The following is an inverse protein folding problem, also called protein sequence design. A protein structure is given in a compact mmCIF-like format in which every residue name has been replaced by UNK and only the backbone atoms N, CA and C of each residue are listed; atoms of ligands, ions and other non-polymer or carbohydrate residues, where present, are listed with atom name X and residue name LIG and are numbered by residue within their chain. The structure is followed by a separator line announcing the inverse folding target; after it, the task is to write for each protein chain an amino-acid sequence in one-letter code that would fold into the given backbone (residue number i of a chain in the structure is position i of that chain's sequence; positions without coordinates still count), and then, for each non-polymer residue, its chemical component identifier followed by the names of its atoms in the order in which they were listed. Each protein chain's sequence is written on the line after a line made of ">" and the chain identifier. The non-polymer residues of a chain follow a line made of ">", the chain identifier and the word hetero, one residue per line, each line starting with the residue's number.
data_IF_144205411622
#
_entry.id   IF_144205411622
#
_cell.length_a   1.000
_cell.length_b   1.000
_cell.length_c   1.000
_cell.angle_alpha   90.00
_cell.angle_beta   90.00
_cell.angle_gamma   90.00
#
_symmetry.space_group_name_H-M   'P 1'
#
loop_
_entity.id
_entity.type
_entity.pdbx_description
1 polymer ?
#
# COMPACT_ATOMS: atom_id res chain seq x y z
N UNK A 1 10.51 -2.78 10.36
CA UNK A 1 10.18 -3.06 9.40
C UNK A 1 10.29 -3.99 8.24
N UNK A 2 9.94 -4.88 7.93
CA UNK A 2 10.10 -5.73 6.85
C UNK A 2 9.36 -5.14 5.16
N UNK A 3 10.55 -4.49 4.38
CA UNK A 3 9.91 -3.55 3.07
C UNK A 3 10.67 -5.39 1.87
N UNK A 4 8.85 -5.34 1.21
CA UNK A 4 9.29 -6.16 0.48
C UNK A 4 8.88 -5.69 -1.14
N UNK A 5 9.54 -6.15 -2.10
CA UNK A 5 9.36 -5.49 -3.28
C UNK A 5 8.15 -6.66 -4.53
N UNK A 6 7.30 -6.13 -4.76
CA UNK A 6 6.19 -6.42 -5.26
C UNK A 6 5.20 -7.52 -4.40
N UNK A 7 3.99 -7.21 -4.87
CA UNK A 7 3.25 -8.12 -4.45
C UNK A 7 3.24 -9.60 -4.25
N UNK A 8 3.49 -10.26 -5.20
CA UNK A 8 4.07 -11.97 -6.01
C UNK A 8 5.06 -12.13 -4.96
N UNK A 9 6.07 -11.37 -4.30
CA UNK A 9 7.06 -11.84 -3.12
C UNK A 9 6.46 -11.81 -1.94
N UNK A 10 5.34 -11.10 -1.58
CA UNK A 10 4.83 -11.01 -0.49
C UNK A 10 4.28 -12.38 -0.03
N UNK A 11 4.49 -12.59 1.15
CA UNK A 11 3.90 -14.13 1.55
C UNK A 11 3.74 -13.83 3.23
N UNK A 12 2.74 -13.65 3.82
CA UNK A 12 2.27 -13.72 5.24
C UNK A 12 1.45 -14.95 5.72
N UNK A 13 1.81 -16.03 6.68
CA UNK A 13 1.40 -17.23 7.37
C UNK A 13 0.17 -16.30 8.23
N UNK A 14 0.67 -14.89 8.56
CA UNK A 14 -0.05 -14.24 9.81
C UNK A 14 -1.21 -13.93 9.35
N UNK A 15 -2.47 -13.61 9.88
CA UNK A 15 -3.27 -13.15 9.73
C UNK A 15 -3.07 -11.53 9.49
N UNK A 16 -3.66 -10.91 8.65
CA UNK A 16 -2.93 -9.38 8.43
C UNK A 16 -4.07 -8.32 8.28
N UNK A 17 -3.87 -7.19 8.26
CA UNK A 17 -4.79 -6.12 8.12
C UNK A 17 -3.53 -4.87 6.83
N UNK A 18 -4.31 -4.17 6.14
CA UNK A 18 -3.27 -3.97 5.10
C UNK A 18 -3.97 -2.35 4.96
N UNK A 19 -3.38 -0.82 4.70
CA UNK A 19 -3.86 -0.23 3.90
C UNK A 19 -3.06 -0.02 2.87
N UNK A 20 -3.63 0.90 1.36
CA UNK A 20 -2.96 0.95 0.46
C UNK A 20 -2.95 2.32 0.08
N UNK A 21 -1.71 2.80 -0.86
CA UNK A 21 -2.03 4.19 -1.52
C UNK A 21 -0.66 4.72 -1.74
N UNK A 22 -0.70 5.81 -2.51
CA UNK A 22 1.03 6.19 -2.46
C UNK A 22 1.48 7.26 -1.34
N UNK A 23 0.78 7.71 -0.47
CA UNK A 23 1.25 8.56 0.76
C UNK A 23 2.22 9.18 -0.02
N UNK A 24 1.95 10.03 -1.08
CA UNK A 24 3.08 10.92 -1.06
C UNK A 24 2.66 12.14 -0.07
N UNK A 25 3.47 12.94 0.26
CA UNK A 25 3.89 13.96 1.10
C UNK A 25 3.42 13.46 2.93
N UNK A 26 3.22 12.03 2.60
CA UNK A 26 2.20 11.76 4.04
C UNK A 26 1.52 12.82 5.06
N UNK A 27 0.53 13.42 4.46
CA UNK A 27 0.04 14.55 5.10
C UNK A 27 -0.73 13.87 6.28
N UNK A 28 -1.13 14.70 7.21
CA UNK A 28 -1.84 14.54 8.52
C UNK A 28 -3.17 13.05 8.35
N UNK A 29 -3.91 13.26 7.24
CA UNK A 29 -4.71 12.72 6.83
C UNK A 29 -4.37 10.85 6.58
N UNK A 30 -3.05 11.10 5.98
CA UNK A 30 -2.46 9.17 6.06
C UNK A 30 -1.97 9.02 7.47
N UNK A 31 -1.22 10.11 8.00
CA UNK A 31 -0.63 9.51 9.29
C UNK A 31 -1.93 9.31 10.48
N UNK A 32 -3.26 9.85 9.94
CA UNK A 32 -4.32 9.47 10.93
C UNK A 32 -4.61 7.73 10.62
N UNK A 33 -4.69 7.57 9.23
CA UNK A 33 -5.06 5.67 8.21
C UNK A 33 -4.32 5.23 9.08
N UNK A 34 -3.07 5.91 9.17
CA UNK A 34 -1.54 4.65 9.47
C UNK A 34 -2.24 4.33 11.13
N UNK A 35 -2.46 5.48 11.93
CA UNK A 35 -2.34 5.45 13.15
C UNK A 35 -3.36 4.36 13.20
N UNK A 36 -4.78 4.47 12.82
CA UNK A 36 -6.11 3.79 12.88
C UNK A 36 -5.43 2.31 12.36
N UNK A 37 -5.05 1.85 11.07
CA UNK A 37 -3.95 0.69 11.25
C UNK A 37 -3.17 0.30 12.11
N UNK A 38 -2.68 0.93 12.96
CA UNK A 38 -1.41 0.15 13.95
C UNK A 38 -2.25 -0.43 14.68
N UNK A 39 -3.27 0.70 15.73
CA UNK A 39 -4.66 -0.02 16.43
C UNK A 39 -5.57 -0.60 15.91
N UNK A 40 -5.44 -1.09 15.05
CA UNK A 40 -6.33 -1.87 14.74
C UNK A 40 -6.05 -3.77 14.34
N UNK A 41 -4.35 -3.30 14.32
CA UNK A 41 -3.48 -4.23 14.03
C UNK A 41 -3.66 -5.14 15.26
N UNK A 42 -3.27 -3.93 16.18
CA UNK A 42 -2.62 -4.31 18.08
C UNK A 42 -3.94 -5.16 18.01
N UNK A 43 -5.48 -4.00 18.32
CA UNK A 43 -6.73 -4.73 18.87
C UNK A 43 -7.09 -6.26 18.72
N UNK A 44 -6.96 -6.35 17.04
CA UNK A 44 -7.34 -7.88 16.36
C UNK A 44 -6.41 -8.75 16.35
N UNK A 45 -5.10 -8.42 17.14
CA UNK A 45 -3.87 -8.96 16.55
C UNK A 45 -3.50 -9.65 15.46
N UNK A 46 -2.94 -8.47 14.54
CA UNK A 46 -3.09 -8.85 13.00
C UNK A 46 -1.88 -8.08 12.52
N UNK A 47 -1.32 -8.97 11.46
CA UNK A 47 0.11 -8.16 11.20
C UNK A 47 -0.22 -6.84 10.68
N UNK A 48 0.63 -5.46 10.39
CA UNK A 48 0.13 -4.34 9.34
C UNK A 48 1.23 -4.05 9.00
N UNK A 49 0.20 -4.31 7.82
CA UNK A 49 0.96 -3.76 6.28
C UNK A 49 0.34 -2.88 5.66
N UNK A 50 1.82 -1.96 4.67
CA UNK A 50 0.95 -1.27 3.68
C UNK A 50 2.12 -1.58 2.40
N UNK A 51 0.45 -1.52 1.63
CA UNK A 51 0.84 -1.25 0.53
C UNK A 51 1.51 -0.22 -0.41
N UNK A 52 2.29 0.43 -1.28
CA UNK A 52 2.53 1.58 -1.83
C UNK A 52 2.94 0.89 -3.12
N UNK A 53 2.67 2.25 -4.06
CA UNK A 53 3.72 2.07 -5.88
C UNK A 53 4.02 2.96 -5.46
N UNK A 54 4.83 1.91 -6.42
CA UNK A 54 6.48 2.52 -7.01
C UNK A 54 6.69 2.41 -8.47
N UNK A 55 7.01 3.20 -9.22
CA UNK A 55 6.83 4.79 -10.02
C UNK A 55 5.26 4.85 -8.90
N UNK A 56 5.13 6.66 -9.17
CA UNK A 56 4.00 6.83 -8.69
C UNK A 56 3.10 6.19 -9.66
N UNK A 57 1.60 6.56 -10.01
CA UNK A 57 1.08 5.58 -10.79
C UNK A 57 0.47 7.00 -12.34
N UNK A 58 0.81 8.36 -11.64
CA UNK A 58 0.78 9.23 -12.68
C UNK A 58 2.11 9.58 -13.53
N UNK A 59 3.15 8.54 -13.23
CA UNK A 59 4.30 8.57 -13.66
C UNK A 59 4.94 8.01 -14.76
N UNK A 60 4.12 6.66 -14.43
CA UNK A 60 3.73 5.42 -15.62
C UNK A 60 2.62 6.01 -16.24
N UNK A 61 1.56 6.56 -16.17
CA UNK A 61 0.10 6.66 -16.98
C UNK A 61 0.36 8.13 -18.01
N UNK A 62 1.48 8.78 -17.18
CA UNK A 62 1.64 10.52 -18.29
C UNK A 62 3.17 10.52 -18.00
N UNK A 63 3.44 9.87 -18.97
CA UNK A 63 5.35 9.93 -19.46
C UNK A 63 5.94 10.65 -18.92
N UNK A 64 5.40 11.46 -20.34
CA UNK A 64 5.61 13.01 -20.12
C UNK A 64 5.47 14.49 -18.95
N UNK A 65 4.87 13.94 -18.03
CA UNK A 65 4.60 14.47 -17.14
C UNK A 65 5.98 15.01 -15.98
N UNK A 66 6.03 15.97 -15.49
CA UNK A 66 7.34 15.91 -14.29
C UNK A 66 6.51 16.02 -13.48
N UNK A 67 6.21 14.85 -12.92
CA UNK A 67 5.45 14.52 -11.49
C UNK A 67 6.40 14.36 -10.47
N UNK A 68 7.19 15.25 -9.80
CA UNK A 68 7.42 14.81 -8.47
C UNK A 68 6.62 14.57 -7.01
N UNK A 69 7.31 13.38 -6.50
CA UNK A 69 6.70 12.91 -5.16
C UNK A 69 7.01 14.09 -4.05
N UNK A 70 6.38 14.32 -3.13
CA UNK A 70 6.68 15.09 -2.14
C UNK A 70 7.85 14.77 -0.79
N UNK A 71 7.14 13.29 -0.86
CA UNK A 71 8.05 12.32 -0.36
C UNK A 71 8.82 11.76 -1.44
N UNK A 72 10.16 11.30 -0.87
CA UNK A 72 11.11 10.50 -1.71
C UNK A 72 10.51 8.65 -0.35
N UNK A 73 10.87 7.71 -1.52
CA UNK A 73 10.55 6.44 -1.11
C UNK A 73 11.73 5.90 0.33
N UNK A 74 12.54 6.59 0.68
CA UNK A 74 13.18 6.73 1.62
C UNK A 74 12.61 7.36 3.21
N UNK A 75 12.34 8.51 2.63
CA UNK A 75 11.55 9.06 3.55
C UNK A 75 10.11 8.47 4.39
N UNK A 76 9.48 7.79 3.16
CA UNK A 76 8.29 6.82 3.43
C UNK A 76 8.67 5.85 4.56
N UNK A 77 9.56 5.13 4.28
CA UNK A 77 9.75 3.69 4.98
C UNK A 77 9.87 3.90 6.54
N UNK A 78 11.00 5.52 6.38
CA UNK A 78 11.43 5.95 8.12
C UNK A 78 10.06 6.05 8.60
N UNK A 79 9.38 7.10 7.69
CA UNK A 79 8.21 7.52 8.65
C UNK A 79 6.85 6.36 9.16
N UNK A 80 6.79 5.08 8.68
CA UNK A 80 6.31 4.06 8.53
C UNK A 80 6.85 3.08 9.77
N UNK A 81 7.88 3.04 9.64
CA UNK A 81 8.67 2.45 10.37
C UNK A 81 8.84 2.87 12.04
N UNK A 82 8.58 4.01 11.62
CA UNK A 82 8.42 5.17 13.30
C UNK A 82 6.73 5.03 13.84
N UNK A 83 5.87 4.94 13.06
CA UNK A 83 5.04 4.35 13.41
C UNK A 83 4.36 3.16 13.99
N UNK A 84 5.44 1.98 13.44
CA UNK A 84 5.29 0.71 13.77
C UNK A 84 4.32 -0.13 12.88
N UNK A 85 4.49 0.01 11.52
CA UNK A 85 4.17 -0.12 10.61
C UNK A 85 4.98 -1.81 10.20
N UNK A 86 4.70 -3.35 10.67
CA UNK A 86 5.52 -4.58 10.12
C UNK A 86 5.80 -4.38 8.89
N UNK A 87 5.41 -4.09 8.46
CA UNK A 87 5.73 -4.45 6.89
C UNK A 87 5.08 -3.79 5.98
N UNK A 88 6.44 -3.39 4.78
CA UNK A 88 5.76 -2.09 4.08
C UNK A 88 6.03 -2.98 2.30
N UNK A 89 5.06 -2.97 1.52
CA UNK A 89 5.06 -3.95 0.30
C UNK A 89 5.28 -2.84 -0.32
N UNK A 90 6.06 -2.93 -1.94
CA UNK A 90 6.30 -2.08 -2.56
C UNK A 90 5.92 -2.44 -3.97
N UNK A 91 5.09 -2.32 -4.67
CA UNK A 91 4.47 -2.66 -5.54
C UNK A 91 5.10 -2.06 -7.19
N UNK A 92 5.67 -2.57 -8.02
CA UNK A 92 6.03 -1.71 -9.42
C UNK A 92 4.42 -1.65 -9.88
N UNK A 93 4.19 -0.12 -10.25
CA UNK A 93 3.60 0.24 -11.16
C UNK A 93 3.67 0.46 -12.44
N UNK A 94 3.16 -0.81 -13.30
CA UNK A 94 3.71 -0.49 -14.87
C UNK A 94 2.14 -0.46 -15.63
N UNK A 95 2.20 -0.61 -16.91
CA UNK A 95 1.14 -0.70 -17.47
C UNK A 95 0.40 -2.37 -17.53
N UNK A 96 1.56 -3.56 -17.20
CA UNK A 96 0.47 -4.32 -17.24
C UNK A 96 -0.10 -4.32 -15.80
N UNK A 97 0.37 -3.80 -14.63
CA UNK A 97 -0.29 -3.79 -13.31
C UNK A 97 -0.87 -2.77 -13.65
N UNK A 98 -1.23 -1.90 -13.80
CA UNK A 98 -2.26 -0.36 -13.96
C UNK A 98 -3.36 -0.91 -14.85
N UNK A 99 -3.63 -2.52 -15.75
CA UNK A 99 -4.45 -2.90 -16.17
C UNK A 99 -5.08 -4.35 -15.48
N UNK A 100 -4.48 -4.33 -14.26
CA UNK A 100 -4.54 -5.73 -13.41
C UNK A 100 -6.95 -5.45 -12.78
N UNK A 101 -7.50 -6.28 -12.97
CA UNK A 101 -9.02 -6.01 -12.74
C UNK A 101 -8.67 -6.28 -10.66
N UNK A 102 -9.83 -5.10 -10.37
CA UNK A 102 -10.05 -5.00 -8.89
C UNK A 102 -10.25 -6.69 -8.80
N UNK A 103 -10.98 -7.81 -9.42
CA UNK A 103 -11.08 -8.92 -8.36
C UNK A 103 -9.74 -9.73 -8.49
N UNK A 104 -8.75 -9.75 -9.21
CA UNK A 104 -7.42 -10.30 -9.61
C UNK A 104 -6.89 -9.54 -8.22
N UNK A 105 -6.92 -8.37 -7.90
CA UNK A 105 -5.53 -7.34 -7.17
C UNK A 105 -6.64 -8.13 -5.66
N UNK A 106 -7.52 -7.78 -5.49
CA UNK A 106 -8.43 -8.88 -4.21
C UNK A 106 -7.75 -10.18 -3.95
N UNK A 107 -7.51 -10.96 -5.12
CA UNK A 107 -7.21 -12.07 -4.75
C UNK A 107 -6.27 -12.07 -4.51
N UNK A 108 -5.24 -11.45 -5.14
CA UNK A 108 -3.63 -11.54 -4.65
C UNK A 108 -3.01 -11.23 -3.53
N UNK A 109 -4.15 -10.31 -2.83
CA UNK A 109 -4.16 -9.37 -1.63
C UNK A 109 -4.40 -10.80 -0.43
N UNK A 110 -5.21 -11.38 -0.56
CA UNK A 110 -6.15 -12.41 0.42
C UNK A 110 -5.25 -13.78 0.17
N UNK A 111 -5.06 -13.84 -0.89
CA UNK A 111 -4.21 -14.85 -1.03
C UNK A 111 -2.46 -15.19 -0.67
N UNK A 112 -2.17 -14.37 -0.74
CA UNK A 112 -0.64 -13.98 -0.45
C UNK A 112 -0.52 -13.36 0.81
N UNK A 113 -1.19 -12.32 1.64
CA UNK A 113 -1.01 -11.75 2.81
C UNK A 113 -1.83 -12.24 4.02
N UNK A 114 -2.53 -13.37 4.01
CA UNK A 114 -3.75 -13.95 4.76
C UNK A 114 -4.44 -12.75 5.06
N UNK A 115 -5.03 -11.99 4.38
CA UNK A 115 -5.58 -10.93 4.35
C UNK A 115 -6.86 -10.80 5.11
N UNK A 116 -7.37 -9.84 6.12
CA UNK A 116 -8.59 -10.02 6.93
C UNK A 116 -9.53 -8.65 6.96
N UNK A 117 -8.36 -7.80 7.10
CA UNK A 117 -8.95 -6.61 7.22
C UNK A 117 -8.50 -5.78 6.21
N UNK A 118 -9.01 -4.89 5.46
CA UNK A 118 -8.56 -3.29 4.84
C UNK A 118 -9.26 -2.18 4.96
N UNK A 119 -8.10 -1.50 5.70
CA UNK A 119 -8.02 0.14 5.92
C UNK A 119 -8.36 1.21 4.29
N UNK A 120 -9.25 1.27 3.89
CA UNK A 120 -8.73 2.52 2.66
C UNK A 120 -8.92 3.65 2.84
N UNK A 121 -8.41 4.85 2.31
CA UNK A 121 -8.57 6.38 2.59
C UNK A 121 -9.81 6.43 1.50
N UNK A 122 -10.32 7.68 2.00
CA UNK A 122 -11.50 8.32 1.40
C UNK A 122 -11.03 8.43 -0.15
N UNK A 123 -12.00 8.18 -1.35
CA UNK A 123 -11.67 8.49 -2.47
C UNK A 123 -10.30 7.19 -3.36
N UNK A 124 -10.63 6.91 -2.20
CA UNK A 124 -8.80 5.36 -3.11
C UNK A 124 -9.76 4.81 -4.06
N UNK A 125 -9.05 4.49 -5.15
CA UNK A 125 -9.34 3.90 -6.02
C UNK A 125 -8.43 2.62 -6.47
N UNK A 126 -8.98 1.46 -7.03
CA UNK A 126 -7.85 0.38 -7.45
C UNK A 126 -8.52 -0.10 -8.52
N UNK A 127 -7.59 -1.12 -9.77
CA UNK A 127 -8.16 -1.81 -10.43
C UNK A 127 -8.15 -0.65 -11.54
N UNK A 128 -8.64 -1.41 -12.87
CA UNK A 128 -8.90 -0.75 -13.91
C UNK A 128 -9.99 -0.29 -14.41
N UNK A 129 -11.23 -1.03 -14.16
CA UNK A 129 -12.58 -0.75 -14.38
C UNK A 129 -13.40 -0.09 -12.45
N UNK A 130 -12.37 0.31 -11.83
CA UNK A 130 -12.85 0.60 -10.53
C UNK A 130 -13.40 1.97 -10.62
N UNK A 131 -14.89 1.80 -9.32
CA UNK A 131 -15.39 3.21 -9.58
C UNK A 131 -15.13 4.52 -8.18
#
# INVERSE_FOLDING_TARGET
>A
MIVTNNLKNAKSKEPSILTLGTFDGVHKGHKKIIKRLINESKKSNLKSLILTFFPHPRNVINSNAEIKSISTLEEKKEIFSKLGVQELIIQDFNKSFSNIRAEEFIELLVNNLNLKKIIVGYNHKFGKNRS
#
